data_IF_958232460344
#
_entry.id   IF_958232460344
#
_cell.length_a   1.000
_cell.length_b   1.000
_cell.length_c   1.000
_cell.angle_alpha   90.00
_cell.angle_beta   90.00
_cell.angle_gamma   90.00
#
_symmetry.space_group_name_H-M   'P 1'
#
loop_
_entity.id
_entity.type
_entity.pdbx_description
1 polymer ?
#
# COMPACT_ATOMS: atom_id res chain seq x y z
N UNK A 1 7.27 9.42 -13.98
CA UNK A 1 6.11 8.86 -12.73
C UNK A 1 6.95 8.94 -11.41
N UNK A 2 6.36 9.40 -10.66
CA UNK A 2 7.19 9.38 -9.21
C UNK A 2 7.00 7.77 -8.50
N UNK A 3 8.24 7.32 -7.54
CA UNK A 3 8.47 6.38 -6.82
C UNK A 3 8.58 6.82 -5.48
N UNK A 4 7.40 6.71 -4.41
CA UNK A 4 8.12 7.43 -3.18
C UNK A 4 8.08 5.76 -1.84
N UNK A 5 8.94 5.46 -1.01
CA UNK A 5 9.44 3.92 -0.48
C UNK A 5 9.31 4.17 0.86
N UNK A 6 8.91 3.92 1.88
CA UNK A 6 8.92 3.70 3.50
C UNK A 6 8.66 5.28 3.95
N UNK A 7 7.77 6.19 3.26
CA UNK A 7 8.17 7.28 3.43
C UNK A 7 6.91 8.07 4.44
N UNK A 8 6.96 8.39 5.67
CA UNK A 8 5.81 8.65 6.57
C UNK A 8 4.57 9.39 6.03
N UNK A 9 3.53 9.48 6.59
CA UNK A 9 2.40 9.93 5.71
C UNK A 9 1.09 9.77 7.15
N UNK A 10 1.09 10.56 7.78
CA UNK A 10 0.16 10.99 8.78
C UNK A 10 0.75 10.00 9.98
N UNK A 11 -0.20 9.32 10.78
CA UNK A 11 0.32 8.43 11.78
C UNK A 11 1.06 6.82 11.63
N UNK A 12 1.61 7.07 10.34
CA UNK A 12 2.54 6.02 10.03
C UNK A 12 2.97 5.90 8.58
N UNK A 13 3.86 5.12 8.01
CA UNK A 13 4.21 4.79 6.80
C UNK A 13 4.10 3.76 5.61
N UNK A 14 4.19 4.25 4.58
CA UNK A 14 3.59 3.16 3.44
C UNK A 14 5.27 2.91 2.77
N UNK A 15 4.98 1.44 2.37
CA UNK A 15 5.84 1.00 1.63
C UNK A 15 6.55 1.25 0.50
N UNK A 16 5.45 1.94 -0.32
CA UNK A 16 5.59 2.39 -2.01
C UNK A 16 4.79 2.93 -2.24
N UNK A 17 4.75 4.01 -2.82
CA UNK A 17 3.85 5.02 -3.20
C UNK A 17 4.30 5.00 -4.88
N UNK A 18 3.25 4.61 -5.61
CA UNK A 18 3.73 5.10 -7.11
C UNK A 18 2.84 6.92 -7.25
N UNK A 19 3.09 7.42 -8.04
CA UNK A 19 2.66 8.71 -8.23
C UNK A 19 2.86 9.44 -9.20
N UNK A 20 2.16 9.12 -10.39
CA UNK A 20 2.55 9.81 -11.93
C UNK A 20 1.87 10.95 -11.64
N UNK A 21 2.84 11.47 -12.11
CA UNK A 21 2.60 13.25 -12.18
C UNK A 21 1.42 13.40 -13.29
N UNK A 22 1.72 12.95 -14.22
CA UNK A 22 0.27 13.52 -15.40
C UNK A 22 -1.19 13.07 -15.53
N UNK A 23 -1.45 12.52 -14.63
CA UNK A 23 -2.85 11.69 -14.39
C UNK A 23 -3.44 11.54 -12.87
N UNK A 24 -2.64 12.58 -12.03
CA UNK A 24 -3.09 12.57 -10.32
C UNK A 24 -3.74 11.86 -10.37
N UNK A 25 -3.23 10.54 -10.14
CA UNK A 25 -3.21 8.90 -9.70
C UNK A 25 -2.27 7.91 -9.43
N UNK A 26 -2.85 7.88 -7.87
CA UNK A 26 -1.46 6.47 -7.50
C UNK A 26 -1.79 5.71 -6.67
N UNK A 27 -0.78 4.82 -6.64
CA UNK A 27 -0.99 3.41 -5.99
C UNK A 27 -0.42 3.02 -4.77
N UNK A 28 -1.01 3.08 -3.32
CA UNK A 28 -0.04 3.09 -2.45
C UNK A 28 -0.16 1.26 -2.25
N UNK A 29 1.22 1.04 -1.18
CA UNK A 29 1.13 -0.72 -1.61
C UNK A 29 2.05 -0.74 -0.07
N UNK A 30 1.43 -1.44 0.50
CA UNK A 30 1.93 -2.33 2.35
C UNK A 30 2.48 -3.81 1.86
N UNK A 31 4.10 -3.70 1.61
CA UNK A 31 4.26 -4.97 1.68
C UNK A 31 4.10 -5.96 2.91
N UNK A 32 4.29 -7.43 2.97
CA UNK A 32 4.13 -8.12 3.78
C UNK A 32 5.16 -9.22 3.60
N UNK A 33 5.80 -9.70 4.37
CA UNK A 33 6.52 -11.00 3.99
C UNK A 33 5.72 -12.00 5.00
N UNK A 34 5.82 -13.22 4.43
CA UNK A 34 4.91 -14.45 5.25
C UNK A 34 5.92 -14.92 5.81
N UNK A 35 5.80 -16.16 6.97
CA UNK A 35 6.25 -16.90 7.68
C UNK A 35 5.84 -18.11 7.04
N UNK A 36 4.83 -18.39 6.64
CA UNK A 36 4.46 -19.77 6.53
C UNK A 36 3.27 -19.45 5.13
N UNK A 37 2.79 -20.20 4.34
CA UNK A 37 2.04 -20.11 2.79
C UNK A 37 0.53 -19.96 3.99
N UNK A 38 0.38 -20.45 4.37
CA UNK A 38 -1.31 -20.51 5.27
C UNK A 38 -1.83 -18.67 5.47
N UNK A 39 -0.97 -18.19 6.01
CA UNK A 39 -0.83 -16.79 6.25
C UNK A 39 -1.18 -15.55 5.11
N UNK A 40 -0.73 -16.04 4.36
CA UNK A 40 -0.31 -15.37 2.71
C UNK A 40 -1.62 -14.02 2.71
N UNK A 41 -2.90 -14.89 2.81
CA UNK A 41 -3.99 -13.97 2.70
C UNK A 41 -4.31 -13.00 3.51
N UNK A 42 -4.13 -13.67 4.73
CA UNK A 42 -4.14 -12.80 6.01
C UNK A 42 -3.08 -11.70 6.01
N UNK A 43 -1.94 -12.13 5.73
CA UNK A 43 -1.10 -11.14 5.99
C UNK A 43 -1.28 -9.62 5.03
N UNK A 44 -1.69 -10.39 3.34
CA UNK A 44 -1.85 -9.51 2.64
C UNK A 44 -3.25 -8.54 2.74
N UNK A 45 -3.93 -9.10 3.38
CA UNK A 45 -4.98 -8.49 3.68
C UNK A 45 -4.53 -7.64 5.44
N UNK A 46 -4.11 -7.84 6.51
CA UNK A 46 -3.47 -6.50 7.29
C UNK A 46 -3.20 -5.86 6.68
N UNK A 47 -2.21 -5.98 5.27
CA UNK A 47 -1.95 -4.38 4.63
C UNK A 47 -2.46 -3.66 4.14
N UNK A 48 -3.93 -4.22 3.56
CA UNK A 48 -4.92 -3.67 2.98
C UNK A 48 -5.03 -2.61 4.07
N UNK A 49 -5.58 -3.36 5.79
CA UNK A 49 -6.18 -2.22 6.72
C UNK A 49 -5.39 -1.12 7.19
N UNK A 50 -3.93 -2.03 7.49
CA UNK A 50 -3.26 -1.02 7.50
C UNK A 50 -3.15 0.56 6.72
N UNK A 51 -3.48 0.37 5.52
CA UNK A 51 -3.63 1.59 4.62
C UNK A 51 -4.79 2.41 5.02
N UNK A 52 -5.81 1.59 4.86
CA UNK A 52 -6.73 2.32 5.65
C UNK A 52 -6.90 3.07 7.51
N UNK A 53 -6.32 2.13 8.58
CA UNK A 53 -6.14 2.72 9.63
C UNK A 53 -5.24 3.71 9.54
N UNK A 54 -4.31 4.18 8.89
CA UNK A 54 -3.19 4.83 8.74
C UNK A 54 -3.65 6.00 7.74
N UNK A 55 -4.72 6.13 7.29
CA UNK A 55 -5.42 7.13 6.47
C UNK A 55 -3.71 7.63 5.55
N UNK A 56 -3.53 6.69 4.84
CA UNK A 56 -2.61 7.26 3.92
C UNK A 56 -2.62 7.51 2.60
N UNK A 57 -4.56 7.15 1.97
CA UNK A 57 -5.09 7.78 1.17
C UNK A 57 -5.39 8.89 1.39
N UNK A 58 -6.13 9.30 2.52
CA UNK A 58 -6.09 10.87 2.60
C UNK A 58 -5.37 11.86 2.47
N UNK A 59 -3.85 11.07 3.04
CA UNK A 59 -2.32 11.72 3.02
C UNK A 59 -2.47 12.44 1.63
N UNK A 60 -2.55 11.47 0.59
CA UNK A 60 -2.03 11.73 -0.88
C UNK A 60 -2.96 12.51 -1.82
N UNK A 61 -4.49 12.25 -1.01
CA UNK A 61 -5.11 13.21 -1.52
C UNK A 61 -5.15 14.83 -1.40
N UNK A 62 -4.62 14.84 0.12
CA UNK A 62 -4.26 16.51 0.30
C UNK A 62 -2.99 16.93 -0.52
N UNK A 63 -2.33 16.09 -1.08
CA UNK A 63 -1.76 16.81 -2.37
C UNK A 63 -1.80 16.39 -3.85
N UNK A 64 -3.01 16.58 -4.03
CA UNK A 64 -3.81 16.96 -4.57
C UNK A 64 -4.11 15.91 -5.96
N UNK A 65 -3.95 14.36 -5.42
CA UNK A 65 -4.30 13.15 -6.13
C UNK A 65 -5.40 13.28 -6.12
N UNK A 66 -6.52 12.73 -7.35
CA UNK A 66 -8.03 12.48 -7.08
C UNK A 66 -8.44 10.84 -7.46
N UNK A 67 -6.81 10.26 -7.92
CA UNK A 67 -7.41 8.85 -7.56
C UNK A 67 -6.24 8.29 -6.86
N UNK A 68 -6.90 7.46 -5.38
CA UNK A 68 -5.65 6.95 -5.09
C UNK A 68 -6.34 5.15 -4.44
N UNK A 69 -5.60 4.35 -4.59
CA UNK A 69 -5.81 2.88 -4.50
C UNK A 69 -4.44 2.46 -3.75
N UNK A 70 -5.15 1.56 -2.66
CA UNK A 70 -4.16 0.62 -1.87
C UNK A 70 -4.48 -0.77 -2.03
N UNK A 71 -3.09 -1.25 -1.68
CA UNK A 71 -3.58 -2.61 -1.89
C UNK A 71 -2.31 -2.97 -1.03
N UNK A 72 -2.46 -4.28 0.06
CA UNK A 72 -1.91 -5.19 0.64
C UNK A 72 -0.96 -6.20 -0.12
N UNK A 73 0.00 -6.66 0.17
CA UNK A 73 0.58 -7.48 -0.70
C UNK A 73 1.25 -8.33 0.22
N UNK A 74 1.14 -9.42 -0.10
CA UNK A 74 2.50 -10.58 1.13
C UNK A 74 2.91 -11.66 -0.02
N UNK A 75 4.28 -12.13 0.48
CA UNK A 75 4.76 -12.71 0.09
C UNK A 75 5.81 -14.03 0.29
N UNK A 76 5.21 -15.08 -0.21
CA UNK A 76 6.09 -16.33 0.41
C UNK A 76 6.79 -17.32 -0.66
N UNK A 77 8.09 -17.25 -0.49
CA UNK A 77 9.10 -17.81 -1.58
C UNK A 77 8.71 -17.08 -2.62
N UNK A 78 7.55 -17.74 -3.64
CA UNK A 78 8.12 -17.53 -5.41
C UNK A 78 6.05 -16.96 -4.53
N UNK A 79 5.44 -17.07 -4.46
CA UNK A 79 3.48 -16.63 -4.37
C UNK A 79 3.95 -15.12 -3.83
N UNK A 80 2.43 -14.70 -4.04
CA UNK A 80 2.46 -13.36 -3.10
C UNK A 80 0.78 -13.64 -3.72
N UNK A 81 0.25 -12.56 -2.67
CA UNK A 81 -1.51 -12.50 -2.61
C UNK A 81 -1.43 -10.80 -2.57
N UNK A 82 -2.56 -10.33 -3.54
CA UNK A 82 -2.78 -8.82 -2.85
C UNK A 82 -4.48 -8.60 -2.84
N UNK A 83 -4.43 -7.80 -1.97
CA UNK A 83 -5.70 -7.92 -1.39
C UNK A 83 -5.97 -5.82 -1.25
N UNK A 84 -6.90 -5.76 -2.08
CA UNK A 84 -7.55 -4.30 -2.54
C UNK A 84 -7.70 -3.76 -0.68
N UNK A 85 -6.88 -2.35 -0.68
CA UNK A 85 -7.69 -1.54 0.33
C UNK A 85 -9.32 -1.10 0.63
#
# INVERSE_FOLDING_TARGET
MEVESNRESGTGRFDVAILPRTIMRTIIIECKHSKKIKDIYRDASEGAIQIKENHYEEKIHQQGYRHVKGYGISFYKKQCCIVKA
#
